data_IF_890052393044
#
_entry.id   IF_890052393044
#
_cell.length_a   1.000
_cell.length_b   1.000
_cell.length_c   1.000
_cell.angle_alpha   90.00
_cell.angle_beta   90.00
_cell.angle_gamma   90.00
#
_symmetry.space_group_name_H-M   'P 1'
#
loop_
_entity.id
_entity.type
_entity.pdbx_description
1 polymer ?
#
# COMPACT_ATOMS: atom_id res chain seq x y z
N UNK A 1 -11.85 6.85 -7.11
CA UNK A 1 -10.66 5.91 -6.76
C UNK A 1 -10.83 5.48 -5.46
N UNK A 2 -10.43 4.24 -5.32
CA UNK A 2 -10.93 3.51 -3.59
C UNK A 2 -9.34 3.46 -3.08
N UNK A 3 -9.51 3.15 -1.52
CA UNK A 3 -7.84 3.85 -1.21
C UNK A 3 -7.51 1.91 -1.17
N UNK A 4 -6.53 2.23 -1.31
CA UNK A 4 -5.04 0.83 -1.21
C UNK A 4 -4.78 0.46 0.18
N UNK A 5 -5.08 -0.37 0.68
CA UNK A 5 -4.66 -0.91 2.38
C UNK A 5 -3.37 -1.83 1.71
N UNK A 6 -2.26 -1.49 2.31
CA UNK A 6 -1.07 -2.37 2.49
C UNK A 6 -0.43 -3.31 3.47
N UNK A 7 -0.72 -4.06 4.21
CA UNK A 7 -0.51 -4.86 5.07
C UNK A 7 0.73 -5.84 4.95
N UNK A 8 1.75 -5.31 6.37
CA UNK A 8 3.17 -5.67 6.00
C UNK A 8 2.97 -7.00 7.19
N UNK A 9 3.08 -8.37 6.37
CA UNK A 9 3.19 -9.59 7.71
C UNK A 9 4.48 -9.91 8.27
N UNK A 10 4.89 -11.23 8.61
CA UNK A 10 5.71 -11.91 8.98
C UNK A 10 6.29 -12.58 7.84
N UNK A 11 7.81 -12.91 7.76
CA UNK A 11 8.25 -13.78 6.72
C UNK A 11 8.31 -13.19 5.45
N UNK A 12 8.39 -11.31 5.32
CA UNK A 12 8.24 -10.99 4.07
C UNK A 12 6.75 -11.14 3.48
N UNK A 13 5.77 -11.66 3.73
CA UNK A 13 4.29 -11.37 3.41
C UNK A 13 4.17 -10.13 3.22
N UNK A 14 3.41 -9.88 2.45
CA UNK A 14 2.85 -8.78 1.83
C UNK A 14 1.53 -9.08 1.01
N UNK A 15 -0.18 -8.66 1.90
CA UNK A 15 -0.70 -8.36 1.48
C UNK A 15 -1.63 -7.11 0.98
N UNK A 16 -2.44 -7.34 0.47
CA UNK A 16 -3.53 -5.75 0.30
C UNK A 16 -4.51 -5.90 -0.10
N UNK A 17 -5.54 -4.98 0.18
CA UNK A 17 -7.09 -4.89 -0.12
C UNK A 17 -7.27 -3.71 -0.66
N UNK A 18 -8.78 -3.38 -1.09
CA UNK A 18 -8.55 -1.92 -1.72
C UNK A 18 -10.25 -1.59 -1.44
N UNK A 19 -10.63 -0.20 -1.57
CA UNK A 19 -11.80 -0.04 -0.98
C UNK A 19 -12.05 0.11 0.39
N UNK A 20 -13.19 0.28 1.06
CA UNK A 20 -13.40 -0.01 2.42
C UNK A 20 -14.43 -1.17 2.60
N UNK A 21 -14.17 -1.59 3.83
CA UNK A 21 -14.04 -2.90 4.15
C UNK A 21 -15.85 -3.12 4.57
N UNK A 22 -16.81 -3.82 4.59
CA UNK A 22 -17.43 -4.29 4.79
C UNK A 22 -17.71 -5.28 5.92
N UNK A 23 -18.55 -5.57 7.28
CA UNK A 23 -18.72 -6.84 8.04
C UNK A 23 -18.78 -7.56 7.09
N UNK A 24 -19.32 -8.14 6.04
CA UNK A 24 -18.77 -9.04 5.42
C UNK A 24 -16.89 -9.48 5.12
N UNK A 25 -16.55 -8.54 4.40
CA UNK A 25 -15.15 -8.83 3.95
C UNK A 25 -13.86 -9.33 5.20
N UNK A 26 -14.83 -9.10 6.39
CA UNK A 26 -13.86 -9.40 7.60
C UNK A 26 -13.53 -11.06 7.82
N UNK A 27 -14.60 -12.02 7.17
CA UNK A 27 -14.60 -13.16 7.23
C UNK A 27 -14.83 -13.70 6.20
N UNK A 28 -14.07 -13.42 4.96
CA UNK A 28 -13.52 -13.79 3.64
C UNK A 28 -11.96 -13.05 3.39
N UNK A 29 -11.66 -14.72 3.47
CA UNK A 29 -10.08 -14.28 3.36
C UNK A 29 -9.45 -14.10 1.84
N UNK A 30 -10.37 -14.23 1.03
CA UNK A 30 -10.27 -14.07 -0.50
C UNK A 30 -10.29 -12.30 -0.94
N UNK A 31 -10.60 -11.36 0.18
CA UNK A 31 -10.72 -10.15 0.31
C UNK A 31 -9.03 -9.57 0.37
N UNK A 32 -8.41 -10.28 1.60
CA UNK A 32 -7.38 -9.82 1.43
C UNK A 32 -6.61 -10.61 0.39
N UNK A 33 -5.70 -10.46 -0.27
CA UNK A 33 -4.70 -10.80 -1.36
C UNK A 33 -3.13 -10.32 -1.42
N UNK A 34 -2.56 -11.39 -1.56
CA UNK A 34 -1.41 -12.06 -1.09
C UNK A 34 -0.67 -10.78 -2.77
N UNK A 35 0.81 -10.23 -2.46
CA UNK A 35 1.32 -9.94 -3.43
C UNK A 35 2.96 -10.26 -2.71
N UNK A 36 4.12 -9.73 -3.66
CA UNK A 36 5.05 -9.50 -3.24
C UNK A 36 6.20 -8.29 -3.19
N UNK A 37 7.03 -8.02 -2.75
CA UNK A 37 7.72 -6.79 -2.92
C UNK A 37 8.43 -6.15 -3.94
N UNK A 38 8.23 -7.38 -5.05
CA UNK A 38 9.26 -7.07 -6.24
C UNK A 38 8.09 -6.51 -7.80
N UNK A 39 9.18 -6.51 -8.74
CA UNK A 39 8.29 -5.66 -9.60
C UNK A 39 7.09 -5.54 -10.16
N UNK A 40 6.97 -7.35 -10.15
CA UNK A 40 5.70 -7.91 -10.49
C UNK A 40 4.34 -8.11 -9.21
N UNK A 41 4.78 -7.49 -8.15
CA UNK A 41 3.82 -7.42 -7.50
C UNK A 41 3.76 -6.30 -7.21
N UNK A 42 3.68 -5.31 -5.88
CA UNK A 42 2.98 -4.48 -5.53
C UNK A 42 3.21 -3.38 -6.19
N UNK A 43 3.99 -3.60 -6.65
CA UNK A 43 4.59 -2.42 -7.46
C UNK A 43 3.78 -2.32 -9.33
N UNK A 44 3.06 -2.95 -9.73
CA UNK A 44 2.67 -3.73 -10.53
C UNK A 44 1.19 -3.23 -10.14
N UNK A 45 0.72 -3.32 -8.73
CA UNK A 45 -0.19 -3.15 -8.21
C UNK A 45 -0.48 -1.48 -8.34
N UNK A 46 0.50 -0.81 -7.92
CA UNK A 46 0.64 0.71 -7.53
C UNK A 46 0.39 1.22 -8.88
N UNK A 47 1.76 0.92 -9.95
CA UNK A 47 1.11 0.88 -11.27
C UNK A 47 0.10 1.55 -11.38
N UNK A 48 -0.75 0.19 -11.86
CA UNK A 48 -2.12 -0.01 -12.62
C UNK A 48 -3.46 1.17 -11.59
N UNK A 49 -2.64 1.15 -10.05
CA UNK A 49 -3.69 2.66 -9.88
C UNK A 49 -3.62 3.68 -9.76
N UNK A 50 -1.73 4.26 -10.56
CA UNK A 50 -1.44 5.21 -10.36
C UNK A 50 -1.50 5.78 -12.04
N UNK A 51 -1.85 5.13 -12.87
CA UNK A 51 -1.91 4.83 -14.29
C UNK A 51 -1.70 6.28 -14.79
N UNK A 52 -2.20 7.44 -14.60
CA UNK A 52 -2.60 8.64 -15.28
C UNK A 52 -1.53 9.97 -14.96
N UNK A 53 -1.17 9.28 -13.42
CA UNK A 53 -0.26 10.27 -12.89
C UNK A 53 1.04 9.72 -13.21
N UNK A 54 1.44 8.83 -13.15
CA UNK A 54 2.56 7.89 -13.62
C UNK A 54 3.19 8.48 -15.27
N UNK A 55 2.22 8.15 -16.11
CA UNK A 55 2.26 8.76 -17.48
C UNK A 55 2.68 10.15 -17.25
N UNK A 56 2.32 11.11 -16.90
CA UNK A 56 2.24 12.20 -16.94
C UNK A 56 3.71 13.01 -15.98
N UNK A 57 4.61 12.00 -15.30
CA UNK A 57 5.04 12.28 -14.43
C UNK A 57 6.36 11.35 -15.44
N UNK A 58 6.27 10.85 -15.71
CA UNK A 58 6.97 10.18 -16.84
C UNK A 58 7.66 10.98 -18.11
N UNK A 59 6.92 11.45 -18.88
CA UNK A 59 6.48 12.38 -19.74
C UNK A 59 7.56 13.67 -19.45
N UNK A 60 7.49 14.10 -17.95
CA UNK A 60 7.65 15.52 -17.32
C UNK A 60 9.68 15.10 -17.13
N UNK A 61 9.81 13.90 -16.78
CA UNK A 61 11.05 13.39 -16.46
C UNK A 61 11.92 12.98 -18.18
N UNK A 62 11.16 12.45 -19.10
CA UNK A 62 11.53 12.84 -20.55
C UNK A 62 12.14 13.89 -20.98
N UNK A 63 11.35 14.86 -20.71
CA UNK A 63 11.78 16.61 -20.82
C UNK A 63 12.47 17.34 -19.99
N UNK A 64 12.73 16.93 -19.10
CA UNK A 64 13.49 17.29 -18.40
C UNK A 64 15.25 16.57 -18.33
N UNK A 65 15.44 14.76 -19.22
CA UNK A 65 16.22 14.63 -19.32
C UNK A 65 16.96 15.31 -20.81
N UNK A 66 15.84 15.59 -21.67
CA UNK A 66 16.18 16.30 -22.89
C UNK A 66 16.78 17.40 -22.84
N UNK A 67 16.27 18.45 -21.66
CA UNK A 67 16.88 19.61 -21.15
C UNK A 67 15.52 20.34 -21.87
N UNK A 68 14.43 20.12 -21.92
CA UNK A 68 13.40 20.67 -22.98
C UNK A 68 13.13 21.78 -21.47
N UNK A 69 12.71 21.45 -20.24
CA UNK A 69 12.24 21.69 -19.14
C UNK A 69 13.26 21.87 -18.01
N UNK A 70 13.15 23.01 -16.84
CA UNK A 70 14.46 23.16 -15.77
C UNK A 70 14.08 22.07 -14.57
N UNK A 71 15.00 21.93 -14.07
CA UNK A 71 14.55 21.30 -12.89
C UNK A 71 13.63 21.68 -11.81
N UNK A 72 13.20 23.18 -11.74
CA UNK A 72 12.67 23.80 -11.00
C UNK A 72 10.95 23.52 -11.58
N UNK A 73 10.85 23.70 -12.51
CA UNK A 73 9.49 23.60 -13.77
C UNK A 73 9.41 21.99 -13.35
N UNK A 74 10.24 21.44 -13.53
CA UNK A 74 10.33 20.00 -13.68
C UNK A 74 9.17 19.56 -12.00
N UNK A 75 9.95 20.41 -10.65
CA UNK A 75 9.99 19.74 -9.34
C UNK A 75 8.07 20.63 -9.35
N UNK A 76 7.84 21.71 -9.20
CA UNK A 76 6.87 22.08 -9.54
C UNK A 76 6.06 21.43 -10.50
N UNK A 77 5.92 20.92 -11.37
CA UNK A 77 4.70 19.94 -12.53
C UNK A 77 4.81 18.74 -11.79
N UNK A 78 5.69 17.81 -10.92
CA UNK A 78 5.40 16.65 -10.41
C UNK A 78 4.48 17.46 -8.90
N UNK A 79 4.89 18.03 -8.15
CA UNK A 79 4.21 18.54 -6.97
C UNK A 79 2.61 18.62 -7.28
N UNK A 80 2.21 19.36 -8.27
CA UNK A 80 0.85 20.04 -8.76
C UNK A 80 0.55 18.18 -9.36
N UNK A 81 0.85 18.01 -10.19
CA UNK A 81 0.17 16.85 -10.62
C UNK A 81 -0.36 15.48 -9.41
N UNK A 82 0.90 15.62 -8.22
CA UNK A 82 0.51 14.57 -7.21
C UNK A 82 -0.87 14.85 -6.29
N UNK A 83 -0.40 16.70 -6.16
CA UNK A 83 -1.43 17.04 -5.42
C UNK A 83 -2.92 17.10 -5.51
N UNK A 84 -3.16 17.40 -7.30
CA UNK A 84 -4.40 17.37 -8.34
C UNK A 84 -4.85 16.04 -8.39
N UNK A 85 -4.01 14.79 -8.18
CA UNK A 85 -4.55 13.71 -8.59
C UNK A 85 -5.26 13.18 -6.95
N UNK A 86 -4.17 13.63 -5.85
CA UNK A 86 -4.77 13.42 -4.67
C UNK A 86 -6.14 13.91 -3.93
N UNK A 87 -6.27 15.30 -4.59
CA UNK A 87 -7.56 15.81 -4.62
C UNK A 87 -8.79 15.28 -5.35
N UNK A 88 -8.15 14.17 -6.48
CA UNK A 88 -9.21 14.25 -7.30
C UNK A 88 -9.43 12.74 -7.72
N UNK A 89 -9.38 12.16 -5.88
CA UNK A 89 -9.43 10.46 -5.95
C UNK A 89 -9.67 9.55 -7.30
N UNK A 90 -10.05 9.68 -8.33
CA UNK A 90 -9.84 9.42 -9.66
C UNK A 90 -7.96 9.22 -10.41
N UNK A 91 -7.54 10.05 -9.78
CA UNK A 91 -6.25 9.72 -10.85
C UNK A 91 -5.10 9.16 -10.04
N UNK A 92 -4.89 9.07 -8.68
CA UNK A 92 -3.65 8.69 -7.91
C UNK A 92 -4.85 7.80 -6.97
N UNK A 93 -4.06 6.90 -6.53
CA UNK A 93 -4.51 6.19 -4.69
C UNK A 93 -4.23 6.82 -3.73
N UNK A 94 -4.56 6.45 -2.75
CA UNK A 94 -4.84 7.17 -1.51
C UNK A 94 -4.16 5.42 -0.87
N UNK A 95 -3.34 5.34 -0.16
CA UNK A 95 -2.38 4.43 0.07
C UNK A 95 -2.43 4.47 1.34
N UNK A 96 -2.72 3.21 2.61
CA UNK A 96 -2.46 3.38 3.54
C UNK A 96 -0.89 2.02 3.87
N UNK A 97 -0.63 2.29 4.56
CA UNK A 97 0.78 0.85 4.77
C UNK A 97 0.42 0.57 6.19
N UNK A 98 0.56 -0.51 6.43
CA UNK A 98 0.30 -1.38 8.09
C UNK A 98 1.34 -1.83 8.03
N UNK A 99 2.28 -1.97 9.22
CA UNK A 99 3.15 -3.27 9.54
C UNK A 99 2.69 -4.14 11.01
N UNK A 100 2.49 -5.17 10.86
CA UNK A 100 2.19 -5.96 11.87
C UNK A 100 3.51 -5.77 12.74
N UNK A 101 3.29 -6.19 13.65
CA UNK A 101 4.67 -6.12 15.09
C UNK A 101 5.57 -7.38 14.44
N UNK A 102 5.11 -8.57 13.59
CA UNK A 102 6.46 -9.03 13.15
C UNK A 102 7.00 -8.99 11.98
N UNK A 103 6.35 -7.81 10.79
CA UNK A 103 7.25 -7.47 9.69
C UNK A 103 8.70 -6.82 9.96
N UNK A 104 9.50 -6.82 9.00
CA UNK A 104 10.89 -6.31 9.61
C UNK A 104 11.14 -4.89 8.96
N UNK A 105 12.00 -4.35 9.76
CA UNK A 105 12.39 -2.97 9.11
C UNK A 105 12.82 -2.66 7.34
N UNK A 106 13.09 -3.72 7.32
CA UNK A 106 13.35 -3.95 5.72
C UNK A 106 12.05 -3.92 4.81
N UNK A 107 10.91 -4.61 5.19
CA UNK A 107 9.69 -4.39 4.98
C UNK A 107 8.70 -3.09 5.08
N UNK A 108 9.40 -2.06 5.67
CA UNK A 108 8.76 -1.30 5.90
C UNK A 108 9.93 -0.40 4.53
N UNK A 109 11.39 -0.36 4.82
CA UNK A 109 11.81 0.32 3.95
C UNK A 109 11.44 0.23 2.26
N UNK A 110 11.40 -0.99 2.25
CA UNK A 110 10.58 -1.86 0.46
C UNK A 110 9.60 -1.39 0.36
N UNK A 111 8.79 -1.08 1.32
CA UNK A 111 7.09 -0.47 0.91
C UNK A 111 7.31 0.87 0.29
N UNK A 112 8.07 1.60 1.40
CA UNK A 112 8.27 3.03 1.02
C UNK A 112 8.98 3.31 -0.04
N UNK A 113 9.80 2.21 -0.70
CA UNK A 113 10.49 2.64 -1.60
C UNK A 113 9.66 2.60 -3.16
N UNK A 114 9.09 1.76 -2.67
CA UNK A 114 7.91 1.22 -4.00
C UNK A 114 7.09 2.79 -4.11
N UNK A 115 7.07 3.47 -3.14
CA UNK A 115 5.91 4.48 -3.24
C UNK A 115 6.65 5.82 -3.97
N UNK A 116 8.19 5.90 -3.75
CA UNK A 116 8.94 6.30 -4.79
C UNK A 116 9.28 6.16 -6.03
N UNK A 117 9.40 4.86 -6.31
CA UNK A 117 9.59 3.85 -7.42
C UNK A 117 8.08 4.22 -8.51
N UNK A 118 7.02 4.06 -7.84
CA UNK A 118 5.86 4.41 -8.46
C UNK A 118 5.00 5.70 -8.55
N UNK A 119 5.94 7.09 -7.92
CA UNK A 119 5.46 8.17 -7.58
C UNK A 119 3.99 8.50 -7.11
N UNK A 120 3.74 7.76 -6.10
CA UNK A 120 2.62 7.85 -4.94
C UNK A 120 3.22 8.73 -4.45
N UNK A 121 2.44 10.10 -4.01
CA UNK A 121 2.58 11.51 -3.35
C UNK A 121 1.93 11.40 -2.35
N UNK A 122 1.22 10.81 -2.18
CA UNK A 122 0.41 10.69 -0.72
C UNK A 122 -0.04 9.36 -0.57
N UNK A 123 0.43 8.86 1.00
CA UNK A 123 0.41 7.73 1.61
C UNK A 123 0.63 7.94 2.84
N UNK A 124 -0.24 7.27 3.41
CA UNK A 124 0.03 6.90 5.26
C UNK A 124 0.62 5.93 5.97
N UNK A 125 1.57 5.79 6.84
CA UNK A 125 1.55 4.57 7.56
C UNK A 125 0.98 5.02 8.82
N UNK A 126 -0.18 3.74 8.83
CA UNK A 126 -0.58 3.14 10.32
C UNK A 126 -0.89 2.06 10.77
N UNK A 127 -1.60 2.26 12.38
CA UNK A 127 -1.57 0.72 12.79
C UNK A 127 -3.07 -0.12 12.05
N UNK A 128 -2.37 -1.19 12.61
CA UNK A 128 -3.45 -2.60 11.98
C UNK A 128 -4.72 -2.33 12.78
N UNK A 129 -6.15 -2.38 12.53
CA UNK A 129 -6.79 -2.89 13.14
C UNK A 129 -7.17 -3.85 13.52
N UNK A 130 -8.07 -4.23 14.72
CA UNK A 130 -8.53 -5.26 15.15
C UNK A 130 -8.71 -6.48 14.00
N UNK A 131 -9.89 -5.63 12.95
CA UNK A 131 -10.25 -6.53 11.71
C UNK A 131 -9.48 -7.22 11.07
N UNK A 132 -8.41 -6.09 10.16
CA UNK A 132 -6.87 -6.39 9.85
C UNK A 132 -6.25 -7.62 10.69
N UNK A 133 -6.04 -7.39 12.10
CA UNK A 133 -5.25 -8.26 12.29
C UNK A 133 -6.07 -9.86 12.28
N UNK A 134 -7.54 -9.92 12.66
CA UNK A 134 -8.26 -11.05 12.55
C UNK A 134 -8.08 -11.89 11.15
N UNK A 135 -8.39 -10.86 10.05
CA UNK A 135 -8.06 -11.12 8.30
C UNK A 135 -6.71 -12.06 8.51
N UNK A 136 -5.61 -11.17 8.81
CA UNK A 136 -4.02 -11.85 8.34
C UNK A 136 -4.12 -13.18 9.25
N UNK A 137 -4.65 -12.99 10.23
CA UNK A 137 -4.72 -14.69 11.12
C UNK A 137 -4.99 -15.91 10.41
N UNK A 138 -6.91 -15.50 10.03
CA UNK A 138 -7.53 -15.92 8.80
C UNK A 138 -6.90 -16.74 7.87
N UNK A 139 -5.91 -15.71 7.20
CA UNK A 139 -5.46 -15.73 5.80
C UNK A 139 -3.84 -16.45 6.11
N UNK A 140 -3.17 -16.65 7.54
CA UNK A 140 -2.40 -17.51 7.66
C UNK A 140 -2.85 -18.89 8.04
N UNK A 141 -4.13 -19.41 7.53
CA UNK A 141 -4.95 -20.66 7.91
C UNK A 141 -4.87 -20.52 9.73
N UNK A 142 -4.45 -19.78 10.31
CA UNK A 142 -4.73 -19.75 11.74
C UNK A 142 -3.44 -20.51 12.44
N UNK A 143 -2.16 -20.07 11.49
CA UNK A 143 -0.78 -20.27 12.11
C UNK A 143 -0.40 -19.45 12.93
N UNK A 144 -0.39 -18.39 12.82
CA UNK A 144 -0.03 -17.27 13.24
C UNK A 144 -0.40 -16.57 14.40
N UNK A 145 -0.62 -16.88 15.48
CA UNK A 145 -1.49 -16.13 16.76
C UNK A 145 -0.77 -14.62 17.04
N UNK A 146 0.49 -14.17 16.68
CA UNK A 146 0.99 -13.22 16.85
C UNK A 146 0.26 -12.02 16.40
N UNK A 147 -0.49 -12.39 14.96
CA UNK A 147 -1.36 -11.41 14.58
C UNK A 147 -2.25 -10.58 15.19
N UNK A 148 -2.73 -11.48 15.99
CA UNK A 148 -3.55 -11.16 17.37
C UNK A 148 -2.99 -10.27 18.29
N UNK A 149 -3.79 -9.44 18.59
CA UNK A 149 -3.98 -8.64 20.13
C UNK A 149 -3.85 -9.93 21.71
N UNK A 150 -3.70 -9.22 22.78
CA UNK A 150 -3.41 -10.41 23.37
C UNK A 150 -5.34 -10.58 23.75
N UNK A 151 -6.02 -9.52 23.90
CA UNK A 151 -7.19 -10.09 24.15
C UNK A 151 -7.98 -10.31 23.14
N UNK A 152 -7.35 -10.46 21.52
CA UNK A 152 -8.15 -11.44 20.81
C UNK A 152 -7.57 -12.60 21.04
N UNK A 153 -6.84 -13.13 21.21
CA UNK A 153 -6.26 -14.37 21.68
C UNK A 153 -6.97 -14.90 22.93
N UNK A 154 -6.86 -13.73 23.65
CA UNK A 154 -8.04 -14.74 24.95
C UNK A 154 -9.09 -15.06 24.47
N UNK A 155 -9.93 -14.31 23.92
CA UNK A 155 -11.29 -14.49 23.62
C UNK A 155 -11.29 -15.49 22.80
N UNK A 156 -10.65 -15.62 22.26
CA UNK A 156 -10.39 -17.30 21.01
C UNK A 156 -10.17 -18.39 21.54
N UNK A 157 -9.77 -18.34 22.46
CA UNK A 157 -8.71 -19.05 23.64
C UNK A 157 -7.49 -19.65 23.18
N UNK A 158 -6.85 -19.04 22.49
CA UNK A 158 -5.47 -19.05 21.97
C UNK A 158 -4.17 -18.55 22.49
N UNK A 159 -3.26 -19.11 23.39
CA UNK A 159 -2.21 -18.89 23.89
C UNK A 159 -0.88 -18.15 23.51
#
# INVERSE_FOLDING_TARGET
STALTILLGDDNDIYYYEGKPTEENWNDTAFLKRTTYNQDGIRAILMRKNDGTYQKIQELKEKRSKGQISEKYFTEQVQEIQTDANKNLKIAPNVLIKPSDKSSYKNMVDALDEMLVCNIGFYQIAELTDNERALLYLKSNRTKPDYLTKAQRESLGIK
#
